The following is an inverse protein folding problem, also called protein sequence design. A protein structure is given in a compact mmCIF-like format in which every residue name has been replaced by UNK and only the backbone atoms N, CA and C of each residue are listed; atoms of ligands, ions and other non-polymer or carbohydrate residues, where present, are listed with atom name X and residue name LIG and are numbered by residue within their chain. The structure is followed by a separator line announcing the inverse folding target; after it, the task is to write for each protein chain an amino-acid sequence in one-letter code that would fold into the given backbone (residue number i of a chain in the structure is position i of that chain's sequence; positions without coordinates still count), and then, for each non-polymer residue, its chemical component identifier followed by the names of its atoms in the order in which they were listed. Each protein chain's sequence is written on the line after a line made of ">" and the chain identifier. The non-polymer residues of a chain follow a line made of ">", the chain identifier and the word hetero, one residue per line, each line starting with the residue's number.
data_IF_791229490718
#
_entry.id   IF_791229490718
#
_cell.length_a   1.000
_cell.length_b   1.000
_cell.length_c   1.000
_cell.angle_alpha   90.00
_cell.angle_beta   90.00
_cell.angle_gamma   90.00
#
_symmetry.space_group_name_H-M   'P 1'
#
loop_
_entity.id
_entity.type
_entity.pdbx_description
1 polymer ?
#
# COMPACT_ATOMS: atom_id res chain seq x y z
N UNK A 1 24.27 -1.03 27.41
CA UNK A 1 24.29 -2.26 26.38
C UNK A 1 23.12 -1.18 25.84
N UNK A 2 21.60 -1.21 25.75
CA UNK A 2 20.49 -1.19 25.27
C UNK A 2 20.55 0.05 24.16
N UNK A 3 21.42 1.39 24.38
CA UNK A 3 21.54 2.44 23.50
C UNK A 3 22.44 2.02 22.06
N UNK A 4 23.38 0.78 22.34
CA UNK A 4 23.90 0.54 21.04
C UNK A 4 23.24 -0.04 20.02
N UNK A 5 22.13 -0.98 21.08
CA UNK A 5 21.28 -2.51 19.71
C UNK A 5 20.59 -1.79 19.53
N UNK A 6 19.67 -0.53 20.01
CA UNK A 6 18.49 0.75 19.47
C UNK A 6 18.99 1.37 17.98
N UNK A 7 20.32 1.63 18.11
CA UNK A 7 20.84 2.29 16.87
C UNK A 7 21.25 1.01 16.02
N UNK A 8 21.64 -0.17 15.60
CA UNK A 8 21.62 -1.18 15.49
C UNK A 8 20.32 -1.67 14.55
N UNK A 9 19.26 -1.41 15.31
CA UNK A 9 18.08 -2.05 15.08
C UNK A 9 17.48 -0.52 13.95
N UNK A 10 17.55 0.81 14.24
CA UNK A 10 17.00 1.85 13.44
C UNK A 10 18.14 1.80 11.82
N UNK A 11 19.10 1.74 12.06
CA UNK A 11 19.99 1.28 10.71
C UNK A 11 19.60 0.24 9.95
N UNK A 12 19.36 -0.76 10.66
CA UNK A 12 19.00 -1.99 9.75
C UNK A 12 17.47 -1.46 8.83
N UNK A 13 16.68 -0.89 10.02
CA UNK A 13 15.24 -0.86 9.57
C UNK A 13 15.17 0.19 8.35
N UNK A 14 16.43 1.72 8.02
CA UNK A 14 16.62 2.41 7.13
C UNK A 14 17.39 1.45 5.87
N UNK A 15 18.15 0.55 5.93
CA UNK A 15 18.67 -0.27 5.10
C UNK A 15 17.73 -1.49 4.42
N UNK A 16 16.81 -2.13 5.17
CA UNK A 16 15.87 -3.02 4.78
C UNK A 16 14.84 -2.21 3.59
N UNK A 17 14.59 -0.65 4.38
CA UNK A 17 13.38 0.03 3.73
C UNK A 17 13.85 0.32 2.10
N UNK A 18 15.41 0.82 1.80
CA UNK A 18 15.61 1.07 1.07
C UNK A 18 15.16 0.74 -0.35
N UNK A 19 14.80 -0.59 -0.64
CA UNK A 19 14.48 -1.21 -2.16
C UNK A 19 13.13 -0.87 -2.13
N UNK A 20 12.20 -0.36 -1.39
CA UNK A 20 10.94 0.24 -1.05
C UNK A 20 11.11 1.79 -1.88
N UNK A 21 11.93 2.63 -1.44
CA UNK A 21 12.57 3.73 -2.32
C UNK A 21 12.00 3.29 -3.76
N UNK A 22 12.67 2.60 -4.72
CA UNK A 22 11.81 1.89 -6.28
C UNK A 22 10.94 1.84 -6.83
N UNK A 23 10.04 1.77 -5.45
CA UNK A 23 8.78 1.73 -6.16
C UNK A 23 7.85 2.89 -5.91
N UNK A 24 8.04 3.32 -4.52
CA UNK A 24 7.57 4.53 -3.86
C UNK A 24 7.82 6.15 -4.32
N UNK A 25 9.04 6.24 -5.01
CA UNK A 25 9.57 7.33 -5.50
C UNK A 25 9.35 7.78 -6.57
N UNK A 26 8.73 6.80 -7.73
CA UNK A 26 8.08 6.75 -8.92
C UNK A 26 6.45 7.16 -9.02
N UNK A 27 5.90 6.23 -7.98
CA UNK A 27 4.28 6.43 -7.39
C UNK A 27 4.35 7.72 -6.64
N UNK A 28 4.98 8.07 -6.01
CA UNK A 28 4.63 9.84 -5.32
C UNK A 28 4.99 10.74 -5.89
N UNK A 29 6.19 10.79 -7.01
CA UNK A 29 5.97 11.55 -8.07
C UNK A 29 4.70 11.71 -8.96
N UNK A 30 4.49 10.53 -9.37
CA UNK A 30 2.98 10.17 -10.20
C UNK A 30 1.95 10.61 -9.54
N UNK A 31 1.63 10.71 -7.63
CA UNK A 31 0.99 11.42 -7.10
C UNK A 31 0.95 13.17 -7.45
N UNK A 32 2.06 13.19 -7.01
CA UNK A 32 2.39 14.83 -7.24
C UNK A 32 1.88 15.64 -8.15
N UNK A 33 1.91 15.01 -9.09
CA UNK A 33 1.97 15.59 -10.94
C UNK A 33 0.43 15.65 -11.05
N UNK A 34 -0.71 14.43 -11.00
CA UNK A 34 -1.65 13.85 -11.16
C UNK A 34 -2.17 15.20 -10.27
N UNK A 35 -2.28 15.13 -8.83
CA UNK A 35 -3.08 16.28 -7.65
C UNK A 35 -2.30 17.60 -8.37
N UNK A 36 -1.70 17.96 -8.88
CA UNK A 36 -1.44 19.82 -9.09
C UNK A 36 -2.29 19.29 -11.00
N UNK A 37 -2.28 18.32 -11.28
CA UNK A 37 -3.36 18.45 -12.78
C UNK A 37 -4.43 18.54 -12.28
N UNK A 38 -4.92 17.81 -11.47
CA UNK A 38 -6.43 17.77 -10.74
C UNK A 38 -6.80 19.29 -9.76
N UNK A 39 -5.71 20.28 -9.77
CA UNK A 39 -6.32 22.18 -9.53
C UNK A 39 -5.72 21.33 -8.00
N UNK A 40 -4.90 20.48 -7.16
CA UNK A 40 -4.09 21.01 -5.79
C UNK A 40 -2.90 21.71 -6.54
N UNK A 41 -2.81 22.29 -5.12
CA UNK A 41 -1.16 23.00 -5.28
C UNK A 41 -0.48 22.39 -4.20
N UNK A 42 0.95 22.24 -5.24
CA UNK A 42 2.07 21.52 -4.76
C UNK A 42 2.06 21.32 -2.91
N UNK A 43 1.86 22.27 -2.27
CA UNK A 43 1.65 22.69 -0.80
C UNK A 43 0.44 21.04 -0.02
N UNK A 44 -0.60 21.61 -0.73
CA UNK A 44 -1.79 20.44 -0.41
C UNK A 44 -1.58 18.92 -0.97
N UNK A 45 -1.06 18.53 -2.19
CA UNK A 45 -0.45 17.44 -2.28
C UNK A 45 0.64 17.06 -1.35
N UNK A 46 1.45 17.60 -0.84
CA UNK A 46 2.41 17.53 0.01
C UNK A 46 1.98 16.99 1.30
N UNK A 47 1.13 18.05 1.92
CA UNK A 47 0.41 17.72 3.00
C UNK A 47 -0.93 16.90 3.16
N UNK A 48 -1.22 16.20 2.00
CA UNK A 48 -1.85 14.55 2.08
C UNK A 48 -0.81 13.94 2.52
N UNK A 49 0.29 13.97 1.52
CA UNK A 49 1.13 13.01 1.71
C UNK A 49 2.09 12.68 3.18
N UNK A 50 2.03 13.77 3.80
CA UNK A 50 2.36 13.88 5.42
C UNK A 50 1.35 13.01 6.29
N UNK A 51 -0.02 13.81 6.11
CA UNK A 51 -0.44 13.14 6.80
C UNK A 51 -1.39 11.81 6.47
N UNK A 52 -1.84 11.93 5.48
CA UNK A 52 -2.88 10.10 5.15
C UNK A 52 -1.79 9.42 4.86
N UNK A 53 -0.84 9.53 4.19
CA UNK A 53 0.38 8.48 3.93
C UNK A 53 -0.09 7.26 3.18
N UNK A 54 -1.28 7.09 2.52
CA UNK A 54 -1.71 6.07 2.38
C UNK A 54 -2.12 6.09 0.44
N UNK A 55 -1.48 5.50 -0.64
CA UNK A 55 -1.41 5.78 -1.48
C UNK A 55 -3.03 5.58 -2.56
N UNK A 56 -3.19 4.30 -2.28
CA UNK A 56 -4.29 4.14 -2.88
C UNK A 56 -5.44 5.07 -2.33
N UNK A 57 -5.47 5.68 -1.33
CA UNK A 57 -6.58 6.38 -0.91
C UNK A 57 -6.28 7.81 -1.02
N UNK A 58 -4.98 8.09 -1.66
CA UNK A 58 -4.55 9.14 -2.06
C UNK A 58 -4.58 9.69 -3.35
N UNK A 59 -4.57 8.93 -4.14
CA UNK A 59 -5.18 8.91 -5.37
C UNK A 59 -6.27 8.63 -5.80
N UNK A 60 -7.24 8.39 -4.94
CA UNK A 60 -8.86 7.80 -4.98
C UNK A 60 -9.65 9.13 -4.65
N UNK A 61 -9.00 9.80 -3.56
CA UNK A 61 -9.26 11.42 -3.26
C UNK A 61 -9.27 12.26 -4.31
N UNK A 62 -8.38 12.62 -4.90
CA UNK A 62 -7.94 13.40 -5.52
C UNK A 62 -8.62 12.67 -7.02
N UNK A 63 -8.98 12.03 -7.44
CA UNK A 63 -10.16 11.32 -8.82
C UNK A 63 -11.22 12.06 -8.23
N UNK A 64 -11.45 12.05 -7.27
CA UNK A 64 -13.05 12.02 -6.71
C UNK A 64 -13.33 13.33 -6.63
N UNK A 65 -12.50 13.86 -5.93
CA UNK A 65 -12.39 15.60 -6.24
C UNK A 65 -12.55 16.31 -7.88
N UNK A 66 -11.65 15.77 -8.84
CA UNK A 66 -10.97 16.00 -10.02
C UNK A 66 -12.64 15.65 -10.51
N UNK A 67 -13.04 15.16 -10.45
CA UNK A 67 -14.49 14.25 -10.99
C UNK A 67 -16.23 15.67 -10.34
N UNK A 68 -15.59 16.12 -8.98
CA UNK A 68 -16.47 17.09 -9.20
C UNK A 68 -17.42 16.25 -7.86
N UNK A 69 -16.79 15.06 -7.41
CA UNK A 69 -17.84 14.28 -6.74
C UNK A 69 -17.88 15.29 -4.69
N UNK A 70 -18.76 14.90 -4.31
CA UNK A 70 -19.42 15.94 -3.10
C UNK A 70 -18.13 15.52 -1.79
N UNK A 71 -17.42 16.47 -1.93
CA UNK A 71 -16.37 16.07 -0.37
C UNK A 71 -16.82 14.66 0.50
N UNK A 72 -17.71 14.71 0.92
CA UNK A 72 -18.04 13.89 2.26
C UNK A 72 -17.92 12.53 1.53
N UNK A 73 -18.12 12.31 0.40
CA UNK A 73 -18.56 11.30 -0.36
C UNK A 73 -17.06 10.22 -0.57
N UNK A 74 -15.95 11.51 -1.20
CA UNK A 74 -14.55 11.15 -1.26
C UNK A 74 -14.07 10.78 0.22
N UNK A 75 -14.28 11.62 1.07
CA UNK A 75 -13.54 10.97 2.25
C UNK A 75 -14.33 9.83 2.92
N UNK A 76 -15.74 9.20 2.69
CA UNK A 76 -15.81 8.17 3.32
C UNK A 76 -15.65 7.06 2.14
N UNK A 77 -14.97 7.09 0.70
CA UNK A 77 -14.31 6.37 0.43
C UNK A 77 -13.34 6.30 0.41
N UNK A 78 -12.32 7.51 0.47
CA UNK A 78 -11.06 7.18 1.02
C UNK A 78 -10.85 6.49 2.55
N UNK A 79 -11.77 6.71 3.67
CA UNK A 79 -11.89 5.50 5.02
C UNK A 79 -12.00 4.46 4.53
N UNK A 80 -13.23 4.14 3.52
CA UNK A 80 -13.50 2.68 3.43
C UNK A 80 -12.18 1.79 2.55
N UNK A 81 -11.16 2.39 1.83
CA UNK A 81 -10.19 1.75 1.29
C UNK A 81 -9.07 1.73 2.71
N UNK A 82 -9.19 2.32 3.16
CA UNK A 82 -8.06 2.30 4.21
C UNK A 82 -8.80 1.35 5.41
N UNK A 83 -9.85 0.88 5.50
CA UNK A 83 -10.23 0.12 6.37
C UNK A 83 -8.94 -1.11 6.28
N UNK A 84 -8.49 -1.48 5.42
CA UNK A 84 -7.74 -2.70 4.89
C UNK A 84 -6.70 -2.53 6.72
N UNK A 85 -6.06 -1.42 6.89
CA UNK A 85 -5.30 -0.99 8.09
C UNK A 85 -5.66 -2.22 9.43
N UNK A 86 -7.17 -1.72 9.66
CA UNK A 86 -7.82 -2.51 10.71
C UNK A 86 -6.85 -3.58 10.83
N UNK A 87 -7.01 -4.29 9.30
CA UNK A 87 -6.28 -5.85 9.27
C UNK A 87 -5.05 -6.18 9.56
N UNK A 88 -4.38 -5.39 8.99
CA UNK A 88 -3.00 -5.49 8.98
C UNK A 88 -2.32 -5.05 10.75
N UNK A 89 -3.13 -4.34 11.21
CA UNK A 89 -2.36 -4.10 12.32
C UNK A 89 -2.10 -5.29 13.53
N UNK A 90 -3.32 -6.10 13.76
CA UNK A 90 -3.99 -7.05 14.33
C UNK A 90 -2.76 -8.12 14.06
N UNK A 91 -2.26 -8.38 12.66
CA UNK A 91 -1.35 -9.31 12.07
C UNK A 91 -0.20 -9.05 12.50
N UNK A 92 0.15 -7.61 13.14
CA UNK A 92 1.62 -7.11 13.41
C UNK A 92 1.84 -7.47 14.51
N UNK A 93 0.56 -7.49 15.58
CA UNK A 93 0.88 -7.17 16.98
C UNK A 93 1.66 -8.20 17.86
N UNK A 94 1.21 -9.38 17.15
CA UNK A 94 2.28 -10.61 17.98
C UNK A 94 3.58 -10.46 17.59
N UNK A 95 4.43 -9.73 16.76
CA UNK A 95 5.71 -9.87 16.36
C UNK A 95 6.29 -9.01 17.05
N UNK A 96 5.15 -7.44 17.57
CA UNK A 96 6.06 -6.01 17.88
C UNK A 96 5.48 -5.93 19.67
N UNK A 97 6.59 -6.13 20.07
CA UNK A 97 6.59 -5.46 21.74
C UNK A 97 6.12 -4.12 21.53
N UNK A 98 5.29 -4.28 23.31
CA UNK A 98 4.49 -3.21 23.38
C UNK A 98 5.91 -2.22 23.81
N UNK A 99 4.94 -0.70 23.25
CA UNK A 99 5.57 0.12 23.13
C UNK A 99 5.04 1.66 22.76
N UNK A 100 5.05 2.70 23.54
CA UNK A 100 4.46 4.23 23.46
C UNK A 100 4.52 4.61 21.87
N UNK A 101 5.51 4.10 21.14
CA UNK A 101 5.55 4.45 19.25
C UNK A 101 4.48 4.39 18.62
N UNK A 102 3.39 2.87 19.16
CA UNK A 102 2.91 2.67 18.36
C UNK A 102 2.11 3.67 17.28
N UNK A 103 1.12 5.01 18.08
CA UNK A 103 0.46 5.94 17.06
C UNK A 103 1.68 5.99 15.72
N UNK A 104 3.03 5.89 16.43
CA UNK A 104 3.75 6.38 14.73
C UNK A 104 4.13 4.97 14.05
N UNK A 105 4.00 4.06 14.91
CA UNK A 105 3.96 2.70 14.12
C UNK A 105 2.82 2.55 13.23
N UNK A 106 1.56 2.74 13.18
CA UNK A 106 0.58 2.42 12.47
C UNK A 106 0.25 3.52 11.63
N UNK A 107 0.73 4.85 11.96
CA UNK A 107 0.68 5.59 10.93
C UNK A 107 1.93 5.73 9.66
N UNK A 108 2.90 5.05 9.70
CA UNK A 108 4.04 4.18 8.87
C UNK A 108 3.47 3.36 8.26
N UNK A 109 2.31 2.47 8.43
CA UNK A 109 2.15 0.94 8.01
C UNK A 109 1.39 1.31 7.03
N UNK A 110 1.91 0.64 5.90
CA UNK A 110 1.68 1.11 4.44
C UNK A 110 1.58 -0.93 3.79
N UNK A 111 0.81 -0.95 2.43
CA UNK A 111 1.24 -2.00 2.28
C UNK A 111 2.00 -3.30 1.90
N UNK A 112 3.04 -2.04 1.89
CA UNK A 112 4.64 -2.45 1.54
C UNK A 112 5.48 -3.03 2.31
N UNK A 113 5.13 -1.78 3.79
CA UNK A 113 5.53 -2.16 5.02
C UNK A 113 5.28 -3.20 5.80
N UNK A 114 4.17 -3.29 5.78
CA UNK A 114 3.04 -4.42 6.09
C UNK A 114 3.64 -6.09 5.60
N UNK A 115 4.17 -6.16 4.62
CA UNK A 115 4.23 -7.30 3.70
C UNK A 115 5.95 -7.78 4.23
N UNK A 116 6.58 -6.60 4.07
CA UNK A 116 8.37 -6.65 4.79
C UNK A 116 8.57 -6.93 6.09
N UNK A 117 7.30 -6.11 7.21
CA UNK A 117 7.18 -6.64 8.62
C UNK A 117 7.00 -7.56 8.53
N UNK A 118 6.15 -8.19 8.12
CA UNK A 118 5.64 -9.60 8.25
C UNK A 118 6.61 -10.69 8.29
N UNK A 119 7.41 -10.63 6.91
CA UNK A 119 8.69 -11.57 6.69
C UNK A 119 9.72 -11.44 7.78
N UNK A 120 9.98 -9.81 8.06
CA UNK A 120 11.64 -9.82 8.63
C UNK A 120 11.21 -9.73 10.56
N UNK A 121 10.12 -9.44 10.99
CA UNK A 121 9.50 -9.41 12.38
C UNK A 121 9.98 -10.61 13.22
N UNK A 122 9.43 -11.98 12.53
CA UNK A 122 9.14 -13.01 13.34
C UNK A 122 11.18 -13.92 13.45
N UNK A 123 12.12 -12.84 12.64
CA UNK A 123 13.08 -13.47 12.64
C UNK A 123 14.16 -12.59 13.51
N UNK A 124 13.27 -11.33 13.95
CA UNK A 124 14.12 -10.40 14.69
C UNK A 124 14.29 -10.32 16.08
N UNK A 125 15.57 -10.30 16.66
CA UNK A 125 15.42 -9.79 18.12
C UNK A 125 14.39 -8.91 18.80
N UNK A 126 13.51 -9.16 20.20
CA UNK A 126 12.66 -8.38 20.62
C UNK A 126 13.24 -7.10 20.83
N UNK A 127 14.26 -6.78 21.08
CA UNK A 127 14.93 -5.58 21.28
C UNK A 127 15.26 -4.71 20.15
N UNK A 128 14.98 -5.12 18.81
CA UNK A 128 15.64 -4.61 17.78
C UNK A 128 14.05 -3.95 17.21
N UNK A 129 12.99 -4.78 17.12
CA UNK A 129 12.09 -4.83 16.45
C UNK A 129 11.23 -3.27 16.33
N UNK A 130 11.47 -3.01 17.11
CA UNK A 130 10.31 -1.37 17.11
C UNK A 130 11.40 -0.64 16.49
N UNK A 131 12.50 -0.10 16.39
CA UNK A 131 13.57 0.67 16.03
C UNK A 131 13.76 0.40 14.90
N UNK A 132 13.73 -0.78 14.21
CA UNK A 132 13.54 -1.17 12.55
C UNK A 132 12.10 -0.82 12.35
N UNK A 133 11.22 -1.15 13.06
CA UNK A 133 9.94 -0.49 12.47
C UNK A 133 10.01 1.03 11.68
N UNK A 134 10.49 1.49 13.06
CA UNK A 134 10.98 3.27 13.07
C UNK A 134 11.70 3.56 11.48
N UNK A 135 12.63 2.84 11.80
CA UNK A 135 13.33 3.22 10.71
C UNK A 135 12.83 2.74 9.60
N UNK A 136 12.53 1.94 8.76
CA UNK A 136 11.35 1.43 7.61
C UNK A 136 11.06 2.27 7.14
N UNK A 137 9.51 2.36 8.19
CA UNK A 137 8.83 4.07 7.71
C UNK A 137 9.08 4.82 7.80
N UNK A 138 10.14 5.42 8.62
CA UNK A 138 11.04 6.66 8.28
C UNK A 138 10.95 6.56 6.80
N UNK A 139 12.08 6.00 6.41
CA UNK A 139 12.68 6.03 4.87
C UNK A 139 11.52 5.95 3.86
N UNK A 140 10.64 5.32 4.19
CA UNK A 140 9.29 5.15 2.94
C UNK A 140 8.79 6.60 3.10
N UNK A 141 8.22 6.83 4.33
CA UNK A 141 7.19 8.52 4.28
C UNK A 141 8.15 9.69 3.51
N UNK A 142 8.99 9.35 4.55
CA UNK A 142 10.25 10.39 3.68
C UNK A 142 10.01 10.75 2.16
N UNK A 143 10.64 9.21 1.86
CA UNK A 143 10.82 9.35 -0.11
C UNK A 143 9.53 9.36 -0.32
N UNK A 144 8.03 9.34 0.32
CA UNK A 144 6.87 9.81 -0.45
C UNK A 144 6.67 11.05 -0.27
N UNK A 145 7.04 11.91 1.15
CA UNK A 145 6.57 13.29 1.18
C UNK A 145 7.40 13.93 -0.37
N UNK A 146 9.00 13.70 -0.37
CA UNK A 146 9.93 14.16 -1.14
C UNK A 146 9.54 13.94 -2.76
N UNK A 147 9.04 12.56 -2.98
CA UNK A 147 8.46 12.27 -4.18
C UNK A 147 7.45 13.18 -5.05
N UNK A 148 6.20 13.25 -3.76
CA UNK A 148 5.36 14.04 -4.40
C UNK A 148 5.54 15.30 -4.05
N UNK A 149 6.05 16.02 -3.50
CA UNK A 149 6.52 17.66 -3.39
C UNK A 149 7.59 17.90 -4.95
N UNK A 150 8.41 16.93 -5.80
CA UNK A 150 8.96 16.68 -6.66
C UNK A 150 8.15 17.03 -7.83
N UNK A 151 7.22 15.81 -7.85
CA UNK A 151 6.55 15.62 -8.63
C UNK A 151 5.40 17.17 -8.86
N UNK A 152 4.96 17.38 -7.97
CA UNK A 152 4.03 18.76 -8.01
C UNK A 152 4.74 19.81 -8.08
N UNK A 153 6.39 19.91 -8.46
CA UNK A 153 6.73 21.29 -8.21
C UNK A 153 7.44 21.06 -10.09
N UNK A 154 7.90 19.68 -10.08
CA UNK A 154 8.48 19.71 -11.68
C UNK A 154 7.20 18.94 -12.62
N UNK A 155 6.14 18.88 -12.42
CA UNK A 155 5.18 17.65 -12.88
C UNK A 155 4.97 18.26 -14.46
N UNK A 156 4.69 19.68 -14.76
CA UNK A 156 4.40 20.33 -15.70
C UNK A 156 5.58 20.50 -16.80
N UNK A 157 6.55 20.22 -16.21
CA UNK A 157 8.22 20.38 -16.92
C UNK A 157 8.40 18.59 -17.50
N UNK A 158 8.18 17.81 -16.42
CA UNK A 158 8.38 16.56 -17.28
C UNK A 158 7.75 16.23 -18.24
N UNK A 159 6.44 16.90 -17.80
CA UNK A 159 5.08 16.23 -18.88
C UNK A 159 5.32 17.01 -20.01
N UNK A 160 6.09 18.26 -20.32
CA UNK A 160 5.94 18.81 -21.51
C UNK A 160 7.37 17.99 -22.11
N UNK A 161 8.26 18.19 -21.35
CA UNK A 161 9.64 17.09 -21.86
C UNK A 161 9.32 16.20 -22.40
N UNK A 162 8.38 14.89 -21.33
CA UNK A 162 8.25 13.64 -22.08
C UNK A 162 6.86 13.65 -21.88
N UNK A 163 6.43 13.26 -23.11
CA UNK A 163 4.80 13.49 -23.34
C UNK A 163 4.05 12.12 -22.69
N UNK A 164 4.70 11.09 -22.74
CA UNK A 164 4.89 10.12 -22.61
C UNK A 164 4.44 9.36 -20.78
N UNK A 165 4.65 10.93 -20.04
CA UNK A 165 5.00 10.48 -18.74
C UNK A 165 3.22 11.05 -18.59
N UNK A 166 2.61 11.52 -18.58
CA UNK A 166 1.35 11.76 -18.36
C UNK A 166 0.28 10.27 -19.09
N UNK A 167 0.73 9.10 -20.14
CA UNK A 167 -0.03 8.21 -20.44
C UNK A 167 0.28 7.12 -19.14
N UNK A 168 1.59 7.24 -18.39
CA UNK A 168 2.31 6.29 -17.52
C UNK A 168 2.08 6.47 -16.41
N UNK A 169 2.14 7.56 -16.17
CA UNK A 169 2.00 8.11 -14.46
C UNK A 169 0.58 7.35 -13.38
N UNK A 170 -0.06 7.31 -14.36
CA UNK A 170 -1.65 6.53 -13.77
C UNK A 170 -1.22 5.31 -13.61
N UNK A 171 -0.40 4.50 -14.31
CA UNK A 171 -0.36 3.22 -13.79
C UNK A 171 0.60 2.81 -13.04
N UNK A 172 1.14 3.88 -12.74
CA UNK A 172 2.53 3.64 -11.07
C UNK A 172 2.41 2.93 -10.36
N UNK A 173 0.49 3.10 -9.98
CA UNK A 173 0.14 2.57 -8.70
C UNK A 173 -0.18 0.96 -8.67
N UNK A 174 -0.99 0.98 -10.00
CA UNK A 174 -1.07 -0.34 -10.33
C UNK A 174 -0.24 -1.02 -10.47
N UNK A 175 1.14 -1.22 -11.10
CA UNK A 175 2.16 -1.47 -11.29
C UNK A 175 2.94 -2.04 -9.95
N UNK A 176 2.74 -0.79 -8.87
CA UNK A 176 3.43 -1.13 -7.34
C UNK A 176 2.58 -2.16 -6.57
N UNK A 177 1.26 -2.42 -6.97
CA UNK A 177 0.06 -3.53 -6.04
C UNK A 177 0.72 -4.77 -6.93
N UNK A 178 1.17 -4.89 -8.33
CA UNK A 178 0.97 -5.73 -9.16
C UNK A 178 2.60 -6.61 -8.45
N UNK A 179 3.51 -5.78 -8.23
CA UNK A 179 5.03 -5.98 -8.15
C UNK A 179 4.41 -6.94 -6.43
N UNK A 180 3.63 -6.32 -5.97
CA UNK A 180 3.82 -6.71 -4.13
C UNK A 180 2.92 -8.33 -3.92
N UNK A 181 1.82 -8.55 -5.34
CA UNK A 181 1.41 -9.67 -5.64
C UNK A 181 2.05 -10.98 -6.71
N UNK A 182 3.03 -10.56 -7.06
CA UNK A 182 4.26 -11.33 -7.94
C UNK A 182 4.41 -12.72 -7.61
N UNK A 183 4.94 -12.51 -6.26
CA UNK A 183 5.30 -13.65 -5.23
C UNK A 183 4.67 -14.58 -5.34
N UNK A 184 3.30 -14.50 -5.09
CA UNK A 184 1.82 -15.02 -4.78
C UNK A 184 1.58 -15.44 -6.35
N UNK A 185 1.75 -15.55 -7.10
CA UNK A 185 1.79 -16.45 -8.38
C UNK A 185 2.45 -17.66 -8.04
N UNK A 186 3.25 -18.20 -7.51
CA UNK A 186 4.20 -19.25 -7.55
C UNK A 186 3.43 -20.54 -6.97
N UNK A 187 2.17 -19.54 -6.05
CA UNK A 187 1.62 -21.03 -5.18
C UNK A 187 -0.07 -21.09 -5.98
N UNK A 188 -0.32 -21.96 -6.14
CA UNK A 188 -1.74 -22.69 -6.60
C UNK A 188 -2.93 -22.53 -6.43
N UNK A 189 -2.76 -22.32 -5.05
CA UNK A 189 -4.25 -22.00 -4.45
C UNK A 189 -4.01 -20.14 -4.65
N UNK A 190 -3.05 -19.51 -4.20
CA UNK A 190 -3.05 -17.87 -5.05
C UNK A 190 -3.55 -17.52 -6.08
N UNK A 191 -2.84 -18.41 -6.81
CA UNK A 191 -3.06 -18.09 -8.72
C UNK A 191 -4.57 -18.78 -9.02
N UNK A 192 -5.13 -19.78 -8.65
CA UNK A 192 -6.18 -19.68 -8.70
C UNK A 192 -7.24 -19.11 -8.06
N UNK A 193 -6.99 -18.13 -6.57
CA UNK A 193 -7.70 -17.13 -6.22
C UNK A 193 -7.75 -16.06 -6.86
N UNK A 194 -6.27 -15.75 -7.41
CA UNK A 194 -6.46 -14.35 -8.29
C UNK A 194 -6.68 -14.49 -9.39
N UNK A 195 -6.97 -15.58 -10.11
CA UNK A 195 -8.12 -15.98 -11.66
C UNK A 195 -9.38 -15.78 -11.44
N UNK A 196 -10.22 -16.46 -10.16
CA UNK A 196 -11.52 -16.15 -10.37
C UNK A 196 -11.71 -14.83 -9.43
N UNK A 197 -10.54 -14.06 -8.66
CA UNK A 197 -11.17 -13.15 -8.36
C UNK A 197 -10.72 -11.39 -9.75
N UNK A 198 -10.55 -11.75 -10.67
CA UNK A 198 -9.46 -11.02 -11.59
C UNK A 198 -11.13 -11.42 -12.63
N UNK A 199 -11.56 -12.49 -12.90
CA UNK A 199 -12.68 -12.87 -14.01
C UNK A 199 -13.35 -12.21 -13.29
N UNK A 200 -13.93 -12.94 -12.20
CA UNK A 200 -15.18 -11.58 -10.97
C UNK A 200 -15.26 -10.18 -11.40
N UNK A 201 -14.27 -9.63 -11.22
CA UNK A 201 -13.32 -8.19 -11.10
C UNK A 201 -14.36 -7.41 -12.67
N UNK A 202 -13.98 -8.54 -13.91
CA UNK A 202 -13.72 -8.16 -15.12
C UNK A 202 -15.25 -8.30 -15.82
N UNK A 203 -15.82 -9.44 -15.30
CA UNK A 203 -17.44 -9.31 -15.34
C UNK A 203 -18.42 -8.51 -14.83
N UNK A 204 -18.05 -8.38 -13.77
CA UNK A 204 -18.72 -7.13 -12.94
C UNK A 204 -18.73 -6.14 -13.43
N UNK A 205 -17.21 -5.47 -13.94
CA UNK A 205 -17.41 -4.38 -14.47
C UNK A 205 -18.02 -3.91 -15.68
N UNK A 206 -18.35 -5.20 -16.69
CA UNK A 206 -18.95 -5.40 -17.89
C UNK A 206 -20.45 -5.46 -17.88
N UNK A 207 -21.05 -5.48 -16.04
CA UNK A 207 -22.51 -5.73 -16.21
C UNK A 207 -22.91 -4.43 -15.39
N UNK A 208 -24.42 -4.37 -14.88
CA UNK A 208 -25.29 -3.33 -14.41
C UNK A 208 -24.57 -3.54 -13.15
N UNK A 209 -23.57 -3.73 -12.58
CA UNK A 209 -23.21 -3.86 -11.24
C UNK A 209 -21.70 -3.16 -11.12
N UNK A 210 -20.93 -2.96 -12.37
CA UNK A 210 -19.87 -1.47 -12.68
C UNK A 210 -19.30 -1.10 -11.26
N UNK A 211 -20.07 -0.32 -10.34
CA UNK A 211 -19.79 0.35 -9.59
C UNK A 211 -19.41 -0.75 -8.52
N UNK A 212 -19.90 -1.69 -8.19
CA UNK A 212 -19.73 -2.48 -6.63
C UNK A 212 -18.73 -3.98 -7.51
N UNK A 213 -17.99 -3.61 -8.68
CA UNK A 213 -17.24 -4.70 -9.22
C UNK A 213 -16.03 -5.09 -8.52
N UNK A 214 -15.33 -3.97 -7.99
CA UNK A 214 -14.12 -3.91 -7.01
C UNK A 214 -14.53 -4.76 -5.64
N UNK A 215 -15.32 -4.46 -4.93
CA UNK A 215 -16.02 -5.03 -3.77
C UNK A 215 -16.56 -6.27 -3.88
N UNK A 216 -17.45 -6.51 -4.57
CA UNK A 216 -17.60 -7.98 -5.26
C UNK A 216 -16.93 -9.01 -5.63
N UNK A 217 -15.83 -8.67 -6.21
CA UNK A 217 -14.91 -9.18 -7.18
C UNK A 217 -13.60 -9.74 -5.68
N UNK A 218 -13.91 -8.62 -4.86
CA UNK A 218 -12.91 -9.32 -3.63
C UNK A 218 -13.24 -9.77 -2.81
N UNK A 219 -14.76 -9.75 -2.16
CA UNK A 219 -15.36 -11.05 -1.55
C UNK A 219 -15.26 -12.29 -2.33
N UNK A 220 -15.14 -12.36 -3.56
CA UNK A 220 -15.34 -13.83 -4.40
C UNK A 220 -14.00 -14.53 -4.21
N UNK A 221 -13.07 -13.29 -3.88
CA UNK A 221 -11.64 -13.74 -3.99
C UNK A 221 -11.52 -14.38 -2.70
N UNK A 222 -11.74 -13.78 -1.45
CA UNK A 222 -11.94 -14.34 -0.01
C UNK A 222 -12.53 -15.11 0.15
N UNK A 223 -13.79 -15.59 -0.36
CA UNK A 223 -14.56 -16.95 -0.36
C UNK A 223 -13.90 -17.79 -1.15
N UNK A 224 -13.54 -17.63 -2.70
CA UNK A 224 -12.45 -18.70 -2.90
C UNK A 224 -11.30 -19.19 -2.27
N UNK A 225 -10.56 -18.01 -1.60
CA UNK A 225 -8.99 -18.60 -0.78
C UNK A 225 -9.92 -19.53 0.55
N UNK A 226 -10.99 -18.81 1.07
CA UNK A 226 -11.23 -19.97 2.44
C UNK A 226 -11.57 -20.64 1.73
N UNK A 227 -12.64 -21.65 0.53
CA UNK A 227 -12.98 -23.11 0.80
C UNK A 227 -11.50 -23.47 -0.33
N UNK A 228 -10.60 -22.99 -0.62
CA UNK A 228 -9.75 -24.04 -1.07
C UNK A 228 -8.60 -24.13 -0.12
N UNK A 229 -8.87 -23.11 0.95
CA UNK A 229 -7.49 -23.96 2.34
C UNK A 229 -7.90 -24.94 3.12
N UNK A 230 -9.82 -24.42 3.99
CA UNK A 230 -9.92 -25.33 3.93
C UNK A 230 -10.16 -26.67 3.65
N UNK A 231 -10.56 -26.83 2.04
CA UNK A 231 -9.98 -28.20 1.28
C UNK A 231 -8.62 -28.96 1.27
N UNK A 232 -7.79 -28.10 1.30
CA UNK A 232 -6.59 -28.67 1.57
C UNK A 232 -6.20 -29.29 2.90
N UNK A 233 -6.48 -28.10 3.87
CA UNK A 233 -6.49 -28.71 5.47
C UNK A 233 -6.95 -29.97 5.62
N UNK A 234 -8.60 -29.83 5.16
CA UNK A 234 -9.25 -31.26 5.33
C UNK A 234 -8.69 -32.85 4.83
N UNK A 235 -8.03 -32.64 3.52
CA UNK A 235 -7.13 -33.35 2.80
C UNK A 235 -6.12 -34.20 4.28
N UNK A 236 -4.97 -32.96 4.52
CA UNK A 236 -4.22 -33.38 4.96
C UNK A 236 -4.35 -34.18 6.35
N UNK A 237 -5.69 -33.64 7.15
CA UNK A 237 -6.17 -34.28 8.16
C UNK A 237 -7.26 -35.57 8.17
N UNK A 238 -7.46 -36.13 7.19
CA UNK A 238 -7.46 -36.64 6.79
C UNK A 238 -6.30 -38.46 6.09
N UNK A 239 -4.91 -37.60 5.94
CA UNK A 239 -4.40 -38.34 5.50
C UNK A 239 -2.97 -38.79 6.66
N UNK A 240 -3.57 -38.63 7.74
CA UNK A 240 -2.64 -38.23 8.76
C UNK A 240 -3.83 -39.77 9.74
#
# INVERSE_FOLDING_TARGET
>A
MSQLSSKSGLKQGVIDGLPLLGGYIPVAISFGVIAVQAGFSTLEATLISIFIYAGASQFLLIAMVASGAPLWLAVCMTLLVNVRHVVYAPNLVPYLPQSKAWPYLMHGLTDQIFALAHTRLPLMDDAKKVDWFKGVSMVAWLSWIVGTALGGIAGDSLTQQWPILDSVMPFALPALFLVLLAPKFSSKLWSATLLVTMTAALFLALSVFKNAAIPLAALCGAITFYLLTSHVERKQSHAR
#
